data_IF_339331389052
#
_entry.id   IF_339331389052
#
_cell.length_a   1.000
_cell.length_b   1.000
_cell.length_c   1.000
_cell.angle_alpha   90.00
_cell.angle_beta   90.00
_cell.angle_gamma   90.00
#
_symmetry.space_group_name_H-M   'P 1'
#
loop_
_entity.id
_entity.type
_entity.pdbx_description
1 polymer ?
#
# COMPACT_ATOMS: atom_id res chain seq x y z
N UNK A 1 -18.41 -13.88 2.25
CA UNK A 1 -18.60 -12.35 3.01
C UNK A 1 -19.09 -12.72 4.09
N UNK A 2 -18.49 -12.08 5.34
CA UNK A 2 -19.06 -11.95 6.72
C UNK A 2 -19.94 -10.71 6.71
N UNK A 3 -21.57 -11.79 7.27
CA UNK A 3 -22.49 -10.70 6.98
C UNK A 3 -21.98 -10.09 8.33
N UNK A 4 -21.50 -8.29 8.03
CA UNK A 4 -21.49 -7.56 9.00
C UNK A 4 -22.54 -6.54 8.85
N UNK A 5 -23.04 -6.21 10.15
CA UNK A 5 -23.95 -5.01 9.78
C UNK A 5 -23.72 -3.91 9.28
N UNK A 6 -24.20 -2.83 8.39
CA UNK A 6 -23.82 -2.07 8.16
C UNK A 6 -23.56 -0.81 8.70
N UNK A 7 -24.67 -0.46 9.79
CA UNK A 7 -24.38 0.15 10.89
C UNK A 7 -24.03 -0.42 12.44
N UNK A 8 -23.74 -0.13 12.95
CA UNK A 8 -22.68 -0.62 14.11
C UNK A 8 -23.58 -0.96 14.91
N UNK A 9 -24.29 -2.37 15.08
CA UNK A 9 -25.00 -2.69 16.48
C UNK A 9 -24.40 -4.07 17.74
N UNK A 10 -25.17 -3.10 18.61
CA UNK A 10 -24.59 -3.56 20.19
C UNK A 10 -24.93 -4.69 20.58
N UNK A 11 -25.80 -5.35 19.64
CA UNK A 11 -26.03 -6.93 20.25
C UNK A 11 -24.71 -7.54 19.18
N UNK A 12 -24.09 -7.03 18.04
CA UNK A 12 -22.88 -7.64 17.12
C UNK A 12 -21.82 -7.75 18.32
N UNK A 13 -21.69 -5.71 18.93
CA UNK A 13 -20.91 -5.77 19.62
C UNK A 13 -20.34 -6.69 20.84
N UNK A 14 -22.05 -6.96 21.54
CA UNK A 14 -21.59 -7.76 22.42
C UNK A 14 -20.93 -9.45 22.41
N UNK A 15 -21.61 -9.97 20.96
CA UNK A 15 -21.33 -11.41 19.94
C UNK A 15 -19.81 -11.98 20.45
N UNK A 16 -19.50 -10.63 19.58
CA UNK A 16 -17.89 -10.87 19.52
C UNK A 16 -16.93 -10.16 20.97
N UNK A 17 -17.66 -9.76 21.35
CA UNK A 17 -16.77 -9.24 23.09
C UNK A 17 -15.90 -7.86 22.72
N UNK A 18 -16.45 -6.98 21.83
CA UNK A 18 -15.78 -5.73 21.34
C UNK A 18 -15.88 -4.57 22.22
N UNK A 19 -14.62 -4.59 22.97
CA UNK A 19 -14.00 -3.68 24.06
C UNK A 19 -14.49 -1.91 23.23
N UNK A 20 -14.24 -1.82 21.58
CA UNK A 20 -14.39 -0.65 20.96
C UNK A 20 -14.78 -0.53 19.81
N UNK A 21 -15.71 0.20 19.31
CA UNK A 21 -15.74 0.64 17.57
C UNK A 21 -15.35 1.66 17.63
N UNK A 22 -13.71 1.89 16.37
CA UNK A 22 -13.57 2.58 15.87
C UNK A 22 -13.50 3.12 14.55
N UNK A 23 -13.64 4.59 14.54
CA UNK A 23 -14.28 5.32 12.65
C UNK A 23 -13.08 6.33 12.77
N UNK A 24 -13.48 7.00 11.69
CA UNK A 24 -12.75 8.07 11.42
C UNK A 24 -13.56 9.08 11.87
N UNK A 25 -13.34 10.59 12.06
CA UNK A 25 -13.76 11.46 12.54
C UNK A 25 -14.71 12.52 11.95
N UNK A 26 -14.84 12.04 10.60
CA UNK A 26 -16.37 11.68 9.34
C UNK A 26 -17.33 12.20 10.10
N UNK A 27 -18.66 13.00 9.78
CA UNK A 27 -19.96 12.66 10.40
C UNK A 27 -20.90 11.77 9.63
N UNK A 28 -21.13 10.74 10.11
CA UNK A 28 -21.83 9.49 9.71
C UNK A 28 -23.06 9.13 10.08
N UNK A 29 -24.17 9.76 9.59
CA UNK A 29 -25.22 9.74 9.80
C UNK A 29 -26.18 8.74 8.40
N UNK A 30 -27.51 7.81 9.09
CA UNK A 30 -28.25 7.26 8.55
C UNK A 30 -28.97 7.85 7.34
N UNK A 31 -30.05 6.71 6.93
CA UNK A 31 -30.89 7.79 5.87
C UNK A 31 -31.91 8.41 6.45
N UNK A 32 -32.08 8.29 7.90
CA UNK A 32 -32.83 9.26 8.61
C UNK A 32 -32.25 10.78 9.58
N UNK A 33 -30.91 10.52 9.29
CA UNK A 33 -30.17 12.07 9.70
C UNK A 33 -29.59 11.57 11.18
N UNK A 34 -29.94 10.14 11.76
CA UNK A 34 -29.60 9.78 12.86
C UNK A 34 -28.25 9.17 13.26
N UNK A 35 -27.03 9.49 14.08
CA UNK A 35 -25.62 9.16 14.01
C UNK A 35 -25.69 7.60 14.21
N UNK A 36 -24.90 7.13 13.16
CA UNK A 36 -24.85 5.77 13.21
C UNK A 36 -24.04 5.03 14.28
N UNK A 37 -23.14 5.46 14.87
CA UNK A 37 -22.70 4.74 16.15
C UNK A 37 -23.07 5.81 17.86
N UNK A 38 -24.38 6.40 17.83
CA UNK A 38 -24.88 6.92 19.13
C UNK A 38 -24.84 5.63 19.64
N UNK A 39 -25.09 4.96 19.98
CA UNK A 39 -25.69 3.61 20.78
C UNK A 39 -24.13 3.08 21.52
N UNK A 40 -23.36 3.26 20.71
CA UNK A 40 -21.57 2.45 21.12
C UNK A 40 -20.91 3.81 21.72
N UNK A 41 -21.45 4.98 21.51
CA UNK A 41 -20.92 6.61 21.97
C UNK A 41 -21.68 6.55 23.36
N UNK A 42 -22.93 6.24 23.74
CA UNK A 42 -23.65 6.62 24.60
C UNK A 42 -23.05 5.05 25.55
N UNK A 43 -22.44 3.56 25.23
CA UNK A 43 -22.03 2.74 25.87
C UNK A 43 -20.48 2.74 26.47
N UNK A 44 -19.90 3.97 26.09
CA UNK A 44 -18.57 4.58 26.26
C UNK A 44 -17.31 3.65 25.34
N UNK A 45 -17.90 2.73 24.49
CA UNK A 45 -17.47 1.71 23.71
C UNK A 45 -16.66 2.67 22.02
N UNK A 46 -16.72 3.69 21.90
CA UNK A 46 -16.02 4.23 20.74
C UNK A 46 -15.15 5.09 20.57
N UNK A 47 -14.06 4.96 19.82
CA UNK A 47 -12.99 6.00 19.21
C UNK A 47 -12.92 6.41 17.78
N UNK A 48 -12.85 7.75 18.23
CA UNK A 48 -12.46 8.47 16.46
C UNK A 48 -11.04 8.27 16.50
N UNK A 49 -10.53 8.28 15.84
CA UNK A 49 -8.97 8.90 14.47
C UNK A 49 -9.16 9.49 13.81
N UNK A 50 -8.61 10.93 13.73
CA UNK A 50 -8.41 11.46 12.63
C UNK A 50 -7.78 11.02 11.40
N UNK A 51 -8.96 11.87 10.48
CA UNK A 51 -8.85 11.55 8.56
C UNK A 51 -7.07 11.53 8.20
N UNK A 52 -6.75 10.70 7.42
CA UNK A 52 -5.10 10.89 7.09
C UNK A 52 -5.41 11.59 5.94
N UNK A 53 -4.27 13.04 6.16
CA UNK A 53 -4.68 13.75 5.12
C UNK A 53 -3.91 13.49 4.03
N UNK A 54 -3.98 13.72 2.96
CA UNK A 54 -3.82 13.79 1.21
C UNK A 54 -4.01 12.82 0.72
N UNK A 55 -5.00 11.70 1.19
CA UNK A 55 -5.80 10.61 0.08
C UNK A 55 -6.88 10.70 0.70
N UNK A 56 -7.66 9.86 -0.83
CA UNK A 56 -8.67 9.77 -0.28
C UNK A 56 -9.64 9.20 -1.83
N UNK A 57 -10.54 8.25 -1.54
CA UNK A 57 -10.95 7.23 -2.81
C UNK A 57 -11.47 8.35 -3.88
N UNK A 58 -11.56 9.27 -3.26
CA UNK A 58 -12.68 10.55 -4.03
C UNK A 58 -11.20 11.30 -5.32
N UNK A 59 -10.02 11.51 -4.14
CA UNK A 59 -8.72 12.09 -5.17
C UNK A 59 -8.32 11.41 -6.24
N UNK A 60 -8.74 9.64 -6.01
CA UNK A 60 -7.68 8.90 -6.45
C UNK A 60 -8.77 8.57 -7.54
N UNK A 61 -9.97 8.56 -7.82
CA UNK A 61 -11.35 8.31 -8.79
C UNK A 61 -10.57 9.63 -9.87
N UNK A 62 -10.40 10.30 -8.96
CA UNK A 62 -10.09 12.23 -9.88
C UNK A 62 -8.88 11.93 -10.70
N UNK A 63 -7.92 11.66 -10.07
CA UNK A 63 -6.63 11.21 -10.39
C UNK A 63 -7.03 10.19 -11.91
N UNK A 64 -7.80 9.26 -11.57
CA UNK A 64 -7.80 8.24 -12.89
C UNK A 64 -8.44 9.20 -13.95
N UNK A 65 -9.75 9.78 -13.74
CA UNK A 65 -10.47 10.50 -14.48
C UNK A 65 -10.31 11.60 -15.18
N UNK A 66 -9.17 12.45 -14.22
CA UNK A 66 -8.43 13.39 -14.72
C UNK A 66 -6.92 13.40 -14.51
N UNK A 67 -6.12 12.78 -15.44
CA UNK A 67 -4.51 12.59 -15.22
C UNK A 67 -3.85 13.32 -15.27
N UNK A 68 -4.39 14.49 -15.93
CA UNK A 68 -3.47 15.79 -16.70
C UNK A 68 -3.60 17.00 -14.96
N UNK A 69 -4.42 16.41 -14.48
CA UNK A 69 -4.55 17.57 -13.06
C UNK A 69 -4.71 16.20 -11.60
N UNK A 70 -3.49 15.69 -11.54
CA UNK A 70 -3.72 14.85 -10.71
C UNK A 70 -2.69 15.54 -9.23
N UNK A 71 -3.86 15.51 -8.38
CA UNK A 71 -2.83 16.47 -7.20
C UNK A 71 -2.69 15.17 -6.34
N UNK A 72 -1.37 15.68 -6.02
CA UNK A 72 -0.74 15.01 -5.16
C UNK A 72 -0.49 15.16 -3.80
N UNK A 73 -0.79 14.65 -2.71
CA UNK A 73 -0.09 14.63 -1.38
C UNK A 73 0.91 15.25 -1.30
N UNK A 74 1.65 16.33 -0.07
CA UNK A 74 2.96 16.97 0.20
C UNK A 74 4.11 15.58 0.65
N UNK A 75 4.77 15.48 0.19
CA UNK A 75 5.76 14.95 0.29
C UNK A 75 5.96 14.92 1.59
N UNK A 76 6.07 15.70 2.48
CA UNK A 76 6.60 15.89 4.13
C UNK A 76 5.07 15.34 5.18
N UNK A 77 3.75 15.05 4.23
CA UNK A 77 2.86 14.69 5.03
C UNK A 77 3.32 13.61 4.92
N UNK A 78 3.20 12.65 3.40
CA UNK A 78 3.66 11.41 3.37
C UNK A 78 4.84 10.72 4.37
N UNK A 79 5.96 11.18 4.44
CA UNK A 79 6.88 10.72 5.22
C UNK A 79 6.45 10.69 6.51
N UNK A 80 6.07 11.67 7.57
CA UNK A 80 4.95 11.96 8.79
C UNK A 80 4.29 10.46 8.74
N UNK A 81 3.12 10.24 7.51
CA UNK A 81 2.74 9.05 7.91
C UNK A 81 3.40 7.82 7.60
N UNK A 82 4.65 7.63 7.06
CA UNK A 82 5.71 6.39 7.28
C UNK A 82 5.89 6.26 8.43
N UNK A 83 7.01 7.16 8.80
CA UNK A 83 7.48 7.40 10.28
C UNK A 83 6.65 7.43 11.48
N UNK A 84 5.00 8.02 11.30
CA UNK A 84 4.07 7.43 12.35
C UNK A 84 3.67 5.52 12.31
N UNK A 85 3.37 5.42 11.36
CA UNK A 85 3.38 3.69 10.85
C UNK A 85 4.49 3.26 11.51
N UNK A 86 5.78 3.29 10.62
CA UNK A 86 7.02 2.66 11.35
C UNK A 86 7.37 2.54 12.75
N UNK A 87 7.05 3.54 13.40
CA UNK A 87 7.21 3.98 15.12
C UNK A 87 5.82 3.25 15.50
N UNK A 88 4.76 3.10 15.17
CA UNK A 88 3.83 2.04 15.65
C UNK A 88 3.99 0.71 15.71
N UNK A 89 4.90 0.17 15.14
CA UNK A 89 5.37 -1.11 14.75
C UNK A 89 6.51 -1.66 16.65
N UNK A 90 5.68 -2.77 16.41
CA UNK A 90 6.90 -3.64 17.57
C UNK A 90 8.07 -3.54 17.12
N UNK A 91 8.60 -3.67 16.03
CA UNK A 91 9.71 -4.03 15.49
C UNK A 91 9.34 -3.01 14.51
N UNK A 92 9.98 -1.63 14.18
CA UNK A 92 10.16 -0.81 13.12
C UNK A 92 10.58 -1.27 11.77
N UNK A 93 9.73 -1.46 10.76
CA UNK A 93 10.63 -2.30 9.36
C UNK A 93 11.56 -1.21 9.21
N UNK A 94 12.74 -1.88 8.46
CA UNK A 94 13.57 -0.65 7.82
C UNK A 94 13.17 0.05 6.34
N UNK A 95 13.28 1.21 5.97
CA UNK A 95 12.82 2.02 5.16
C UNK A 95 14.12 2.70 4.50
N UNK A 96 14.64 1.96 3.29
CA UNK A 96 15.67 2.99 2.81
C UNK A 96 15.48 3.94 1.49
N UNK A 97 15.57 5.05 1.52
CA UNK A 97 15.35 5.54 0.45
C UNK A 97 17.12 5.75 -0.70
N UNK A 98 16.76 4.80 -2.01
CA UNK A 98 18.29 5.00 -2.52
C UNK A 98 18.35 6.31 -3.59
N UNK A 99 17.45 7.43 -3.29
CA UNK A 99 17.50 8.82 -3.73
C UNK A 99 18.46 9.62 -2.84
N UNK A 100 18.46 9.38 -1.52
CA UNK A 100 19.04 10.44 -0.22
C UNK A 100 20.27 10.02 -0.60
N UNK A 101 21.42 10.62 -0.35
CA UNK A 101 22.88 10.36 -0.46
C UNK A 101 23.34 9.94 0.89
N UNK A 102 22.70 10.30 1.68
CA UNK A 102 22.80 10.12 3.52
C UNK A 102 22.33 9.20 3.94
N UNK A 103 21.15 8.46 3.33
CA UNK A 103 20.52 7.50 3.51
C UNK A 103 21.12 5.95 3.18
N UNK A 104 22.06 6.06 2.60
CA UNK A 104 22.74 5.08 1.59
C UNK A 104 23.51 3.68 2.72
N UNK A 105 24.20 4.26 3.46
CA UNK A 105 25.13 2.96 4.07
C UNK A 105 25.05 2.26 5.13
N UNK A 106 24.68 2.77 6.40
CA UNK A 106 24.23 2.01 7.33
C UNK A 106 23.54 1.07 8.04
N UNK A 107 22.20 0.96 7.18
CA UNK A 107 20.61 0.71 7.87
C UNK A 107 20.43 -0.18 6.48
N UNK A 108 20.95 -0.56 5.59
CA UNK A 108 20.66 -1.95 4.73
C UNK A 108 20.41 -2.84 5.72
N UNK A 109 19.08 -3.35 5.03
CA UNK A 109 18.38 -4.57 6.11
C UNK A 109 18.99 -5.88 5.52
N UNK A 110 19.83 -5.88 6.75
CA UNK A 110 20.66 -7.70 6.43
C UNK A 110 19.47 -8.24 7.89
N UNK A 111 19.12 -10.00 7.37
CA UNK A 111 19.10 -10.04 8.35
C UNK A 111 20.04 -11.50 8.02
N UNK A 112 20.86 -11.54 9.11
CA UNK A 112 21.91 -12.82 9.40
C UNK A 112 21.67 -14.14 9.38
N UNK A 113 20.41 -14.33 9.85
CA UNK A 113 19.51 -15.28 10.45
C UNK A 113 18.72 -16.30 9.74
N UNK A 114 18.18 -15.34 8.73
CA UNK A 114 17.35 -15.51 8.22
C UNK A 114 17.96 -15.53 6.09
N UNK A 115 16.72 -16.30 5.52
CA UNK A 115 17.31 -15.99 3.80
C UNK A 115 16.65 -14.82 3.29
N UNK A 116 17.53 -13.64 2.94
CA UNK A 116 17.15 -12.42 2.50
C UNK A 116 16.61 -12.66 1.03
N UNK A 117 15.22 -12.75 0.52
CA UNK A 117 14.47 -12.57 0.01
C UNK A 117 14.47 -10.93 -1.04
N UNK A 118 14.12 -10.93 -2.33
CA UNK A 118 14.06 -9.64 -2.65
C UNK A 118 12.97 -9.85 -3.88
N UNK A 119 12.19 -8.44 -4.14
CA UNK A 119 10.65 -8.39 -5.14
C UNK A 119 10.82 -6.78 -5.24
N UNK A 120 10.99 -6.78 -6.65
CA UNK A 120 11.20 -5.53 -7.74
C UNK A 120 9.24 -5.28 -8.07
N UNK A 121 9.02 -3.99 -8.06
CA UNK A 121 7.49 -3.83 -8.14
C UNK A 121 7.29 -1.96 -8.55
N UNK A 122 6.28 -1.94 -9.38
CA UNK A 122 5.58 -0.24 -9.39
C UNK A 122 4.68 -0.62 -8.23
N UNK A 123 4.39 -1.54 -7.93
CA UNK A 123 2.80 -1.71 -6.80
C UNK A 123 1.73 -0.74 -6.80
N UNK A 124 1.79 -0.20 -7.85
CA UNK A 124 0.83 0.81 -8.40
C UNK A 124 -0.75 0.44 -8.29
N UNK A 125 -1.60 0.92 -7.77
CA UNK A 125 -3.02 0.94 -7.31
C UNK A 125 -3.19 -0.31 -6.03
N UNK A 126 -1.91 -0.31 -5.20
CA UNK A 126 -1.65 -1.63 -4.39
C UNK A 126 -2.94 -2.29 -3.64
N UNK A 127 -3.26 -3.65 -3.26
CA UNK A 127 -4.64 -4.46 -3.67
C UNK A 127 -4.54 -5.67 -3.46
N UNK A 128 -5.68 -6.85 -3.33
CA UNK A 128 -5.25 -8.00 -2.88
C UNK A 128 -4.24 -8.62 -3.56
N UNK A 129 -4.52 -8.40 -4.68
CA UNK A 129 -3.18 -9.40 -5.81
C UNK A 129 -2.04 -9.01 -5.21
N UNK A 130 -1.73 -8.36 -5.31
CA UNK A 130 -0.14 -7.30 -4.69
C UNK A 130 -0.15 -8.52 -3.11
N UNK A 131 -0.66 -8.05 -2.57
CA UNK A 131 -1.01 -9.11 -1.18
C UNK A 131 -0.94 -10.35 -1.21
N UNK A 132 -1.56 -10.79 -2.38
CA UNK A 132 -1.22 -12.24 -2.45
C UNK A 132 -0.13 -12.57 -3.37
N UNK A 133 0.81 -12.08 -4.21
CA UNK A 133 1.65 -11.65 -4.52
C UNK A 133 3.08 -11.65 -3.30
N UNK A 134 2.95 -10.98 -2.63
CA UNK A 134 3.72 -11.02 -1.34
C UNK A 134 3.64 -12.32 -0.55
N UNK A 135 2.59 -12.67 -0.40
CA UNK A 135 2.33 -13.69 0.57
C UNK A 135 3.02 -15.03 -0.42
N UNK A 136 3.44 -15.23 -1.45
CA UNK A 136 3.91 -16.16 -2.32
C UNK A 136 5.66 -15.98 -2.12
N UNK A 137 5.34 -14.49 -2.35
CA UNK A 137 7.32 -14.02 -1.90
C UNK A 137 7.58 -14.60 -0.99
N UNK A 138 7.17 -14.27 -0.10
CA UNK A 138 7.28 -14.81 1.59
C UNK A 138 7.21 -16.44 2.03
N UNK A 139 6.94 -16.53 1.29
CA UNK A 139 6.73 -18.29 1.81
C UNK A 139 7.75 -18.85 0.68
N UNK A 140 8.66 -18.37 -0.41
CA UNK A 140 9.65 -19.10 -1.07
C UNK A 140 11.02 -19.75 -0.20
N UNK A 141 10.95 -19.58 1.17
CA UNK A 141 12.09 -20.18 1.51
C UNK A 141 11.07 -20.05 2.57
N UNK A 142 11.43 -21.01 3.93
CA UNK A 142 10.87 -21.35 5.37
C UNK A 142 10.96 -20.27 6.12
N UNK A 143 12.28 -19.45 6.26
CA UNK A 143 12.11 -18.24 7.04
C UNK A 143 13.08 -17.01 6.12
N UNK A 144 11.83 -16.72 5.39
CA UNK A 144 12.20 -15.71 4.55
C UNK A 144 12.29 -14.17 5.10
N UNK A 145 13.13 -13.32 4.73
CA UNK A 145 13.25 -11.65 5.01
C UNK A 145 12.84 -11.31 3.56
N UNK A 146 11.55 -10.61 3.71
CA UNK A 146 11.27 -10.08 2.30
C UNK A 146 11.56 -8.84 2.24
N UNK A 147 12.36 -8.43 1.36
CA UNK A 147 12.49 -6.51 0.56
C UNK A 147 12.04 -6.18 -0.35
N UNK A 148 11.28 -5.54 -0.04
CA UNK A 148 10.42 -4.94 -1.03
C UNK A 148 10.88 -3.82 -1.68
N UNK A 149 11.28 -3.98 -2.93
CA UNK A 149 11.56 -3.08 -4.06
C UNK A 149 10.48 -2.03 -4.52
N UNK A 150 10.56 -0.57 -4.09
CA UNK A 150 9.60 0.06 -5.37
C UNK A 150 10.13 1.08 -6.45
N UNK A 151 9.90 0.68 -7.31
CA UNK A 151 10.26 1.71 -8.61
C UNK A 151 10.13 2.90 -8.53
N UNK A 152 10.97 4.09 -9.11
CA UNK A 152 10.46 5.39 -9.12
C UNK A 152 9.51 5.28 -9.76
N UNK A 153 8.90 6.64 -10.16
CA UNK A 153 7.53 7.21 -10.65
C UNK A 153 8.41 7.34 -12.47
N UNK A 154 9.85 7.64 -12.96
CA UNK A 154 10.11 7.76 -14.29
C UNK A 154 10.36 6.67 -14.67
N UNK A 155 11.00 5.38 -13.26
CA UNK A 155 11.08 4.04 -13.96
C UNK A 155 9.78 3.53 -14.42
N UNK A 156 8.51 3.49 -13.76
CA UNK A 156 7.28 2.98 -14.07
C UNK A 156 6.34 3.91 -15.30
N UNK A 157 6.78 5.02 -15.69
CA UNK A 157 6.66 5.45 -17.42
C UNK A 157 7.46 4.79 -18.11
N UNK A 158 9.41 4.85 -17.57
CA UNK A 158 9.89 4.76 -19.22
C UNK A 158 9.52 2.54 -19.45
N UNK A 159 9.24 2.32 -18.09
CA UNK A 159 9.28 0.51 -18.32
C UNK A 159 7.56 0.28 -18.88
N UNK A 160 6.34 0.95 -18.34
CA UNK A 160 5.33 0.65 -18.37
C UNK A 160 4.15 1.35 -19.58
N UNK A 161 5.17 2.65 -19.88
CA UNK A 161 4.61 3.51 -20.69
C UNK A 161 3.34 4.51 -20.37
N UNK A 162 3.30 4.68 -19.22
CA UNK A 162 2.36 5.06 -18.16
C UNK A 162 2.32 5.42 -17.09
N UNK A 163 2.43 6.69 -16.12
CA UNK A 163 2.92 7.21 -14.99
C UNK A 163 1.73 6.77 -13.72
N UNK A 164 2.43 5.68 -12.83
CA UNK A 164 1.77 5.66 -11.65
C UNK A 164 0.41 6.11 -11.09
N UNK A 165 -0.75 6.05 -10.86
CA UNK A 165 -1.39 6.59 -10.51
C UNK A 165 -1.12 7.08 -9.11
N UNK A 166 -0.58 6.55 -8.33
CA UNK A 166 0.41 6.90 -6.83
C UNK A 166 1.53 7.34 -7.42
N UNK A 167 1.70 7.70 -6.32
CA UNK A 167 3.22 8.90 -5.97
C UNK A 167 4.19 7.42 -5.08
N UNK A 168 5.43 7.88 -5.59
CA UNK A 168 6.12 6.87 -4.91
C UNK A 168 6.06 6.81 -3.56
N UNK A 169 5.96 7.61 -2.51
CA UNK A 169 5.97 7.98 -1.51
C UNK A 169 4.50 6.87 -0.85
N UNK A 170 3.50 6.98 -1.76
CA UNK A 170 1.94 6.47 -1.25
C UNK A 170 1.91 4.63 -1.55
N UNK A 171 2.83 4.44 -2.37
CA UNK A 171 3.43 3.11 -2.97
C UNK A 171 3.56 2.69 -1.66
N UNK A 172 5.12 3.16 -1.24
CA UNK A 172 6.03 2.71 0.03
C UNK A 172 5.12 2.43 0.93
N UNK A 173 3.72 3.80 1.75
CA UNK A 173 2.99 3.30 2.50
C UNK A 173 1.95 1.86 2.28
N UNK A 174 1.61 2.36 1.20
CA UNK A 174 0.88 0.82 1.05
C UNK A 174 1.82 -0.08 1.23
N UNK A 175 3.10 -0.37 0.47
CA UNK A 175 3.49 -2.24 0.58
C UNK A 175 3.82 -2.31 2.44
N UNK A 176 4.65 -1.06 2.83
CA UNK A 176 4.92 -1.29 4.02
C UNK A 176 3.96 -1.99 5.20
N UNK A 177 2.56 -1.15 5.23
CA UNK A 177 1.35 -1.66 5.52
C UNK A 177 1.54 -3.42 5.60
N UNK A 178 1.91 -3.75 4.09
CA UNK A 178 1.69 -5.35 3.97
C UNK A 178 2.30 -6.03 4.75
N UNK A 179 1.53 -7.06 5.44
CA UNK A 179 1.94 -8.03 6.48
C UNK A 179 3.29 -9.12 6.01
N UNK A 180 3.53 -9.12 5.30
CA UNK A 180 4.68 -10.05 4.62
C UNK A 180 5.95 -9.27 3.96
N UNK A 181 5.61 -7.72 4.47
CA UNK A 181 6.83 -6.90 4.23
C UNK A 181 7.60 -7.35 4.98
N UNK A 182 8.97 -7.07 5.16
CA UNK A 182 10.30 -7.02 6.27
C UNK A 182 10.39 -5.37 5.92
N UNK A 183 11.10 -5.03 4.65
CA UNK A 183 11.73 -3.80 4.45
C UNK A 183 11.38 -3.52 3.47
N UNK A 184 11.71 -1.86 3.03
CA UNK A 184 11.51 -1.25 1.61
C UNK A 184 12.77 -0.66 1.65
N UNK A 185 12.56 -0.64 0.45
CA UNK A 185 13.52 0.42 -0.49
C UNK A 185 13.18 1.16 -2.06
N UNK A 186 12.92 2.25 -1.53
CA UNK A 186 12.68 3.51 -2.61
C UNK A 186 13.78 3.61 -3.16
N UNK A 187 13.19 4.47 -4.64
CA UNK A 187 13.62 4.39 -5.80
C UNK A 187 14.85 2.63 -6.20
N UNK A 188 14.01 1.96 -6.17
CA UNK A 188 14.48 0.21 -6.23
C UNK A 188 14.65 0.39 -7.92
N UNK A 189 16.01 -0.60 -8.23
CA UNK A 189 15.95 -0.42 -9.34
C UNK A 189 15.04 -1.62 -10.27
N UNK A 190 14.19 -1.39 -11.29
CA UNK A 190 13.38 -2.18 -12.29
C UNK A 190 14.50 -3.75 -12.54
N UNK A 191 15.83 -3.32 -12.78
CA UNK A 191 17.03 -4.64 -13.55
C UNK A 191 17.83 -4.35 -12.19
N UNK A 192 17.87 -5.40 -11.40
CA UNK A 192 18.47 -5.36 -9.56
C UNK A 192 19.62 -6.30 -10.03
N UNK A 193 20.71 -5.05 -10.00
CA UNK A 193 22.16 -6.11 -10.16
C UNK A 193 22.27 -6.45 -9.27
N UNK A 194 23.40 -7.62 -9.65
CA UNK A 194 24.39 -8.57 -8.69
C UNK A 194 24.87 -7.58 -7.57
N UNK A 195 25.56 -6.54 -7.88
CA UNK A 195 26.30 -5.98 -7.05
C UNK A 195 25.33 -5.03 -5.73
N UNK A 196 23.81 -4.79 -6.44
CA UNK A 196 22.79 -4.25 -5.16
C UNK A 196 22.08 -5.59 -4.72
N UNK A 197 21.88 -6.41 -5.09
CA UNK A 197 21.81 -7.67 -4.31
C UNK A 197 22.64 -7.98 -3.76
N UNK A 198 24.00 -7.91 -3.57
CA UNK A 198 24.82 -8.68 -2.42
C UNK A 198 25.21 -7.25 -1.62
N UNK A 199 24.62 -5.77 -1.97
CA UNK A 199 24.91 -5.24 -0.75
C UNK A 199 23.44 -5.04 0.23
N UNK A 200 22.74 -5.44 -0.14
CA UNK A 200 21.46 -5.54 0.55
C UNK A 200 21.42 -7.29 1.40
N UNK A 201 22.56 -8.17 0.85
CA UNK A 201 22.59 -9.75 1.71
C UNK A 201 21.30 -10.44 0.83
N UNK A 202 20.65 -9.87 -0.16
CA UNK A 202 19.64 -10.96 -0.92
C UNK A 202 20.38 -11.80 -1.81
N UNK A 203 20.26 -13.32 -2.04
CA UNK A 203 20.67 -14.34 -2.56
C UNK A 203 19.06 -15.13 -2.98
N UNK A 204 18.36 -14.03 -2.67
CA UNK A 204 16.93 -14.98 -3.72
C UNK A 204 16.21 -13.70 -4.20
N UNK A 205 15.79 -13.55 -5.36
CA UNK A 205 15.31 -12.56 -6.51
C UNK A 205 13.65 -13.47 -6.90
N UNK A 206 13.17 -12.72 -6.53
CA UNK A 206 11.41 -13.64 -6.94
C UNK A 206 11.31 -12.36 -8.25
N UNK A 207 10.91 -13.05 -9.24
CA UNK A 207 10.41 -12.66 -10.40
C UNK A 207 11.04 -11.07 -11.02
N UNK A 208 12.55 -11.17 -11.16
CA UNK A 208 13.16 -10.41 -11.51
C UNK A 208 12.36 -9.48 -13.15
N UNK A 209 12.88 -8.91 -13.44
CA UNK A 209 12.81 -8.04 -15.14
C UNK A 209 13.75 -9.25 -16.05
N UNK A 210 12.47 -8.96 -17.36
CA UNK A 210 13.36 -9.79 -18.23
C UNK A 210 15.15 -9.54 -18.70
N UNK A 211 15.38 -8.50 -18.50
CA UNK A 211 16.68 -8.14 -18.73
C UNK A 211 17.72 -8.17 -17.59
N UNK A 212 17.57 -9.07 -16.37
CA UNK A 212 18.02 -9.64 -15.36
C UNK A 212 19.44 -10.46 -15.85
N UNK A 213 20.59 -9.68 -15.74
CA UNK A 213 21.26 -10.54 -15.33
C UNK A 213 21.74 -11.94 -14.57
N UNK A 214 21.69 -13.11 -14.93
CA UNK A 214 22.05 -14.04 -14.32
C UNK A 214 23.13 -14.24 -13.65
N UNK A 215 23.23 -14.64 -12.15
CA UNK A 215 24.67 -14.31 -11.41
C UNK A 215 24.61 -15.45 -11.12
N UNK A 216 26.37 -16.43 -10.77
CA UNK A 216 25.88 -17.80 -10.08
C UNK A 216 25.73 -17.94 -8.55
N UNK A 217 25.68 -16.81 -8.01
CA UNK A 217 25.52 -16.61 -6.05
C UNK A 217 24.01 -16.25 -5.71
N UNK A 218 23.17 -15.58 -7.12
CA UNK A 218 21.69 -15.15 -7.06
C UNK A 218 20.86 -15.98 -7.46
N UNK A 219 19.65 -16.74 -6.88
CA UNK A 219 19.00 -17.74 -7.13
C UNK A 219 17.57 -17.21 -7.46
N UNK A 220 17.03 -16.81 -8.64
CA UNK A 220 15.48 -16.95 -8.91
C UNK A 220 14.47 -17.79 -8.94
N UNK A 221 13.56 -16.91 -8.14
CA UNK A 221 12.67 -18.06 -7.61
C UNK A 221 11.22 -17.20 -8.17
N UNK A 222 10.84 -18.14 -9.27
CA UNK A 222 9.45 -17.93 -9.98
C UNK A 222 8.09 -18.07 -8.79
N UNK A 223 7.49 -17.23 -9.00
CA UNK A 223 6.00 -17.53 -8.07
C UNK A 223 4.78 -16.83 -9.47
N UNK A 224 4.06 -17.61 -9.18
CA UNK A 224 2.78 -16.90 -9.83
C UNK A 224 1.98 -15.89 -9.73
N UNK A 225 2.12 -15.06 -10.80
CA UNK A 225 1.76 -13.53 -10.23
C UNK A 225 0.05 -13.68 -10.69
N UNK A 226 -0.71 -13.38 -9.58
CA UNK A 226 -2.10 -13.34 -9.65
C UNK A 226 -2.94 -12.28 -10.78
N UNK A 227 -3.67 -11.83 -11.27
CA UNK A 227 -4.19 -11.06 -12.31
C UNK A 227 -3.73 -9.60 -11.00
N UNK A 228 -3.19 -9.06 -11.53
CA UNK A 228 -3.18 -7.33 -11.16
C UNK A 228 -4.68 -6.63 -11.99
N UNK A 229 -4.47 -5.58 -11.27
CA UNK A 229 -5.61 -5.01 -11.95
C UNK A 229 -4.76 -3.77 -12.38
N UNK A 230 -5.50 -3.15 -13.39
CA UNK A 230 -4.40 -2.28 -14.28
C UNK A 230 -4.82 -0.99 -14.24
N UNK A 231 -4.39 0.24 -14.75
CA UNK A 231 -5.30 1.41 -14.62
C UNK A 231 -6.40 1.63 -15.76
N UNK A 232 -5.93 0.71 -16.85
CA UNK A 232 -6.67 1.28 -17.68
C UNK A 232 -7.81 0.46 -17.59
N UNK A 233 -7.89 -0.50 -17.24
CA UNK A 233 -9.23 -1.75 -16.51
C UNK A 233 -9.93 -0.78 -15.33
N UNK A 234 -9.36 -0.25 -14.43
CA UNK A 234 -10.23 0.55 -13.71
C UNK A 234 -10.60 1.95 -14.29
N UNK A 235 -10.15 2.58 -15.31
CA UNK A 235 -10.71 3.60 -15.60
C UNK A 235 -11.76 3.20 -16.78
N UNK A 236 -11.86 1.99 -17.22
CA UNK A 236 -13.40 1.47 -18.01
C UNK A 236 -14.08 1.39 -17.00
N UNK A 237 -13.92 0.68 -15.57
CA UNK A 237 -14.52 0.03 -14.27
C UNK A 237 -15.55 1.57 -13.98
N UNK A 238 -14.52 2.77 -13.98
CA UNK A 238 -15.41 4.00 -13.26
C UNK A 238 -16.14 4.62 -14.28
N UNK A 239 -15.91 4.71 -15.66
CA UNK A 239 -16.59 5.37 -16.87
C UNK A 239 -17.71 4.67 -16.88
N UNK A 240 -18.16 3.18 -16.56
CA UNK A 240 -19.21 2.47 -16.38
C UNK A 240 -20.58 3.23 -15.44
N UNK A 241 -19.67 3.96 -14.59
CA UNK A 241 -20.30 4.06 -13.39
C UNK A 241 -20.58 6.23 -12.98
N UNK A 242 -20.07 6.65 -14.10
CA UNK A 242 -19.57 8.09 -14.05
C UNK A 242 -20.61 8.71 -13.85
N UNK A 243 -21.90 8.67 -14.23
CA UNK A 243 -23.28 9.23 -14.06
C UNK A 243 -23.59 9.11 -12.82
N UNK A 244 -23.59 7.82 -11.96
CA UNK A 244 -23.35 7.56 -10.94
C UNK A 244 -22.50 8.45 -9.76
N UNK A 245 -21.11 8.61 -10.26
CA UNK A 245 -19.98 9.35 -9.69
C UNK A 245 -20.64 10.98 -9.59
N UNK A 246 -20.48 11.33 -11.23
CA UNK A 246 -21.29 12.29 -10.82
C UNK A 246 -22.36 12.89 -10.12
N UNK A 247 -23.87 12.30 -9.85
CA UNK A 247 -24.06 12.60 -9.10
C UNK A 247 -24.32 12.52 -7.72
N UNK A 248 -23.51 11.92 -6.85
CA UNK A 248 -22.99 11.66 -5.75
C UNK A 248 -22.13 12.78 -5.13
N UNK A 249 -21.27 13.42 -6.31
CA UNK A 249 -20.29 14.19 -6.26
C UNK A 249 -21.57 15.80 -6.04
N UNK A 250 -22.51 16.09 -6.75
CA UNK A 250 -23.79 16.73 -6.47
C UNK A 250 -24.03 16.91 -5.20
N UNK A 251 -24.58 16.05 -5.03
CA UNK A 251 -25.13 15.53 -3.70
C UNK A 251 -24.38 16.23 -2.38
N UNK A 252 -22.69 15.67 -2.60
CA UNK A 252 -21.80 15.97 -1.62
C UNK A 252 -21.72 17.95 -1.41
N UNK A 253 -21.61 18.75 -2.74
CA UNK A 253 -21.63 19.89 -2.71
C UNK A 253 -22.60 20.81 -2.04
N UNK A 254 -23.62 20.38 -1.98
CA UNK A 254 -24.96 20.65 -1.68
C UNK A 254 -25.67 20.80 -0.33
N UNK A 255 -25.04 20.25 0.29
CA UNK A 255 -24.65 20.11 1.85
C UNK A 255 -23.32 20.93 2.57
#
# INVERSE_FOLDING_TARGET
MLDVPYVTDMDYVAKYDIDYVCHGDDPVLDAEGNDCYEKAKKAGKYKEYPRTDGISTTSIIDRIVLPETRLLAPEEALWKLIDEFAGSCTVPPPIIDLSDPNNRHDTIPRDHGRDVVYIGGSWDVFGAAHVELLRRASEVRENAYLIVGVWSEQDVWDDCGERPLLDTLERVLAVLQCRYTSAVIIEAPIEPSPAFLSEISAKFVVNPGERFAMHNDIQVLPVAVPKLQTITELRERITDRKDLYSARQKKKRSI
#
